data_IF_895768719151
#
_entry.id   IF_895768719151
#
_cell.length_a   1.000
_cell.length_b   1.000
_cell.length_c   1.000
_cell.angle_alpha   90.00
_cell.angle_beta   90.00
_cell.angle_gamma   90.00
#
_symmetry.space_group_name_H-M   'P 1'
#
loop_
_entity.id
_entity.type
_entity.pdbx_description
1 polymer ?
#
# COMPACT_ATOMS: atom_id res chain seq x y z
N UNK A 1 -63.90 -3.29 -56.35
CA UNK A 1 -63.44 -3.33 -57.65
C UNK A 1 -63.43 -1.71 -58.59
N UNK A 2 -62.18 -1.14 -58.78
CA UNK A 2 -61.91 -0.41 -59.61
C UNK A 2 -61.77 1.32 -59.21
N UNK A 3 -60.88 1.88 -59.36
CA UNK A 3 -60.60 3.55 -59.04
C UNK A 3 -60.75 3.82 -60.49
N UNK A 4 -60.39 4.98 -60.90
CA UNK A 4 -59.94 6.15 -61.49
C UNK A 4 -61.10 6.96 -62.13
N UNK A 5 -60.67 7.90 -62.25
CA UNK A 5 -60.30 9.10 -62.95
C UNK A 5 -60.76 10.69 -62.60
N UNK A 6 -59.69 11.63 -62.51
CA UNK A 6 -59.26 12.95 -62.10
C UNK A 6 -60.28 14.23 -63.73
N UNK A 7 -60.29 15.29 -62.87
CA UNK A 7 -60.18 16.40 -63.63
C UNK A 7 -60.67 17.82 -62.74
N UNK A 8 -59.52 18.72 -62.38
CA UNK A 8 -59.53 19.46 -62.02
C UNK A 8 -60.75 20.90 -62.00
N UNK A 9 -60.64 21.95 -61.24
CA UNK A 9 -60.63 23.44 -61.38
C UNK A 9 -60.57 23.99 -59.92
N UNK A 10 -59.41 24.91 -59.73
CA UNK A 10 -58.88 25.59 -58.15
C UNK A 10 -59.69 26.42 -58.14
N UNK A 11 -60.42 26.51 -57.11
CA UNK A 11 -60.81 27.65 -56.57
C UNK A 11 -59.58 27.91 -55.41
N UNK A 12 -58.43 29.04 -55.12
CA UNK A 12 -57.75 29.32 -54.29
C UNK A 12 -58.53 29.86 -53.32
N UNK A 13 -58.71 29.38 -52.17
CA UNK A 13 -58.83 29.83 -50.77
C UNK A 13 -57.47 30.00 -50.46
N UNK A 14 -57.34 31.45 -50.29
CA UNK A 14 -55.66 31.88 -49.53
C UNK A 14 -56.48 31.67 -48.06
N UNK A 15 -56.26 30.48 -47.47
CA UNK A 15 -56.52 30.59 -46.11
C UNK A 15 -55.09 31.05 -45.78
N UNK A 16 -55.41 32.43 -45.50
CA UNK A 16 -54.09 33.21 -44.44
C UNK A 16 -53.67 32.46 -43.46
N UNK A 17 -52.54 31.62 -43.63
CA UNK A 17 -51.99 31.19 -42.09
C UNK A 17 -52.16 31.88 -40.98
N UNK A 18 -53.44 31.50 -40.11
CA UNK A 18 -53.30 32.24 -38.99
C UNK A 18 -51.93 32.05 -38.30
N UNK A 19 -51.07 33.30 -38.13
CA UNK A 19 -50.34 33.44 -37.16
C UNK A 19 -51.27 33.02 -35.50
N UNK A 20 -50.80 31.57 -35.49
CA UNK A 20 -51.22 31.44 -34.19
C UNK A 20 -50.32 32.18 -33.08
N UNK A 21 -50.36 33.24 -32.74
CA UNK A 21 -49.77 34.07 -31.96
C UNK A 21 -49.78 32.77 -30.41
N UNK A 22 -48.24 32.37 -30.27
CA UNK A 22 -47.70 31.89 -29.45
C UNK A 22 -47.89 32.82 -28.53
N UNK A 23 -48.72 32.83 -27.47
CA UNK A 23 -48.89 33.47 -26.37
C UNK A 23 -47.75 33.62 -25.64
N UNK A 24 -46.99 34.13 -24.82
CA UNK A 24 -45.82 34.35 -25.23
C UNK A 24 -46.04 33.45 -22.97
N UNK A 25 -45.00 32.47 -23.02
CA UNK A 25 -45.01 31.77 -21.53
C UNK A 25 -43.58 31.92 -21.18
N UNK A 26 -43.74 32.54 -19.25
CA UNK A 26 -42.75 32.74 -18.39
C UNK A 26 -41.41 31.64 -18.59
N UNK A 27 -40.44 32.00 -18.67
CA UNK A 27 -38.82 31.25 -18.69
C UNK A 27 -39.50 30.36 -17.42
N UNK A 28 -38.77 29.02 -17.98
CA UNK A 28 -38.60 27.88 -17.13
C UNK A 28 -37.40 28.03 -16.49
N UNK A 29 -37.01 27.86 -14.84
CA UNK A 29 -35.90 28.23 -14.36
C UNK A 29 -35.86 26.83 -12.80
N UNK A 30 -34.89 26.32 -12.42
CA UNK A 30 -34.32 25.43 -11.48
C UNK A 30 -33.34 25.79 -11.36
N UNK A 31 -32.75 25.76 -9.74
CA UNK A 31 -31.50 25.86 -9.40
C UNK A 31 -31.08 23.98 -9.68
N UNK A 32 -30.12 23.82 -10.27
CA UNK A 32 -29.45 22.38 -10.08
C UNK A 32 -28.16 21.67 -8.85
N UNK A 33 -27.56 23.42 -8.70
CA UNK A 33 -26.76 23.40 -7.29
C UNK A 33 -26.65 24.31 -6.40
N UNK A 34 -26.58 24.83 -5.52
CA UNK A 34 -27.11 23.30 -4.49
C UNK A 34 -28.12 23.16 -4.36
N UNK A 35 -28.22 22.12 -3.58
CA UNK A 35 -29.79 21.65 -3.15
C UNK A 35 -30.24 22.32 -2.00
N UNK A 36 -31.68 22.46 -1.79
CA UNK A 36 -32.94 22.87 -1.05
C UNK A 36 -32.38 22.01 0.43
N UNK A 37 -31.85 23.06 1.63
CA UNK A 37 -31.47 22.39 2.78
C UNK A 37 -29.67 22.49 2.67
N UNK A 38 -29.27 22.54 1.93
CA UNK A 38 -27.53 22.07 1.90
C UNK A 38 -26.95 22.60 2.47
N UNK A 39 -26.43 22.21 3.60
CA UNK A 39 -25.05 22.81 4.51
C UNK A 39 -23.49 22.70 3.57
N UNK A 40 -23.00 24.18 4.10
CA UNK A 40 -21.87 24.33 4.01
C UNK A 40 -20.60 24.37 5.00
N UNK A 41 -19.90 24.16 5.52
CA UNK A 41 -18.61 24.76 6.14
C UNK A 41 -17.94 25.83 6.19
N UNK A 42 -17.17 25.48 4.76
CA UNK A 42 -16.91 26.45 3.05
C UNK A 42 -17.75 27.59 3.06
N UNK A 43 -17.05 28.62 3.34
CA UNK A 43 -17.97 30.20 3.00
C UNK A 43 -18.12 30.40 1.80
N UNK A 44 -17.41 29.83 0.06
CA UNK A 44 -17.63 30.09 -0.94
C UNK A 44 -18.67 28.53 -1.54
N UNK A 45 -19.48 28.78 -2.18
CA UNK A 45 -20.45 28.04 -2.45
C UNK A 45 -20.44 28.53 -4.30
N UNK A 46 -20.47 27.25 -5.24
CA UNK A 46 -20.59 27.77 -6.39
C UNK A 46 -21.93 27.09 -6.63
N UNK A 47 -23.06 27.51 -7.49
CA UNK A 47 -24.14 27.69 -8.07
C UNK A 47 -24.19 27.48 -9.43
N UNK A 48 -25.28 26.70 -9.72
CA UNK A 48 -25.41 26.26 -10.98
C UNK A 48 -27.04 26.37 -11.37
N UNK A 49 -27.43 27.06 -12.26
CA UNK A 49 -28.64 27.57 -12.97
C UNK A 49 -29.62 26.56 -14.44
N UNK A 50 -30.21 26.55 -14.68
CA UNK A 50 -31.06 25.40 -15.60
C UNK A 50 -32.21 26.56 -15.69
N UNK A 51 -32.20 26.85 -17.28
CA UNK A 51 -33.58 27.58 -17.69
C UNK A 51 -33.64 27.18 -19.20
N UNK A 52 -35.30 27.18 -19.29
CA UNK A 52 -35.42 27.31 -21.14
C UNK A 52 -36.79 28.25 -21.35
N UNK A 53 -36.92 28.82 -22.34
CA UNK A 53 -38.14 29.48 -22.84
C UNK A 53 -38.00 29.31 -24.31
N UNK A 54 -39.12 28.06 -24.60
CA UNK A 54 -39.14 28.07 -26.45
C UNK A 54 -39.87 28.96 -26.81
N UNK A 55 -40.87 29.93 -26.32
CA UNK A 55 -42.18 30.98 -27.07
C UNK A 55 -40.91 32.10 -26.74
N UNK A 56 -39.75 32.36 -26.59
CA UNK A 56 -39.38 33.71 -26.29
C UNK A 56 -37.80 33.62 -26.41
N UNK A 57 -36.87 34.48 -26.11
CA UNK A 57 -35.58 34.56 -25.75
C UNK A 57 -35.13 34.89 -24.46
N UNK A 58 -34.33 34.42 -23.66
CA UNK A 58 -33.47 34.69 -22.30
C UNK A 58 -33.07 36.15 -22.68
N UNK A 59 -33.24 37.03 -21.92
CA UNK A 59 -32.43 38.59 -22.23
C UNK A 59 -31.82 38.46 -20.73
N UNK A 60 -32.25 38.29 -19.18
CA UNK A 60 -31.81 38.49 -18.51
C UNK A 60 -31.82 37.42 -17.44
N UNK A 61 -30.45 37.05 -16.59
CA UNK A 61 -30.53 36.67 -15.65
C UNK A 61 -29.67 37.22 -14.41
N UNK A 62 -30.73 37.05 -13.20
CA UNK A 62 -30.19 37.32 -11.82
C UNK A 62 -30.11 36.47 -10.76
N UNK A 63 -28.97 35.89 -10.15
CA UNK A 63 -28.75 35.52 -8.92
C UNK A 63 -29.40 36.54 -7.64
N UNK A 64 -29.86 36.06 -6.67
CA UNK A 64 -29.41 36.89 -5.52
C UNK A 64 -29.35 36.00 -4.27
N UNK A 65 -27.96 36.00 -3.64
CA UNK A 65 -27.21 35.10 -2.72
C UNK A 65 -28.11 35.27 -1.46
N UNK A 66 -28.98 36.01 -1.17
CA UNK A 66 -29.66 36.10 0.34
C UNK A 66 -29.03 36.79 0.87
N UNK A 67 -27.76 37.38 1.20
CA UNK A 67 -26.97 38.04 2.17
C UNK A 67 -26.76 40.02 1.35
N UNK A 68 -27.72 39.91 0.48
CA UNK A 68 -27.00 41.16 -0.52
C UNK A 68 -26.20 41.24 -1.42
N UNK A 69 -25.42 39.85 -1.77
CA UNK A 69 -24.92 39.60 -2.95
C UNK A 69 -25.67 39.17 -4.12
N UNK A 70 -24.96 39.69 -5.60
CA UNK A 70 -25.93 39.18 -6.92
C UNK A 70 -24.59 39.22 -8.25
N UNK A 71 -25.79 38.23 -8.99
CA UNK A 71 -24.93 38.07 -9.78
C UNK A 71 -25.57 37.59 -11.47
N UNK A 72 -24.77 38.17 -12.23
CA UNK A 72 -25.35 37.88 -13.51
C UNK A 72 -24.69 36.58 -14.59
N UNK A 73 -24.05 36.17 -13.81
CA UNK A 73 -23.55 34.94 -14.32
C UNK A 73 -23.92 33.59 -14.36
N UNK A 74 -24.00 32.59 -15.13
CA UNK A 74 -24.44 31.21 -15.63
C UNK A 74 -24.32 30.33 -14.40
N UNK A 75 -23.27 30.17 -13.87
CA UNK A 75 -23.03 29.06 -12.75
C UNK A 75 -21.77 30.15 -12.04
N UNK A 76 -22.22 31.32 -11.47
CA UNK A 76 -21.33 31.87 -10.30
C UNK A 76 -20.97 31.21 -9.04
N UNK A 77 -20.16 31.84 -8.62
CA UNK A 77 -19.08 31.67 -7.00
C UNK A 77 -19.76 32.60 -6.55
N UNK A 78 -19.75 32.34 -5.50
CA UNK A 78 -19.69 33.09 -4.02
C UNK A 78 -19.68 33.12 -2.77
N UNK A 79 -18.89 33.80 -2.40
CA UNK A 79 -18.51 33.92 -0.72
C UNK A 79 -19.42 34.83 0.25
N UNK A 80 -20.10 33.96 1.22
CA UNK A 80 -20.54 34.43 2.22
C UNK A 80 -19.75 35.27 3.37
N UNK A 81 -19.55 35.97 3.91
CA UNK A 81 -19.33 36.60 4.95
C UNK A 81 -19.02 36.06 6.80
N UNK A 82 -20.42 36.02 6.89
CA UNK A 82 -21.33 35.36 8.18
C UNK A 82 -21.34 33.62 7.95
N UNK A 83 -21.45 32.86 9.18
CA UNK A 83 -22.74 32.08 9.15
C UNK A 83 -23.91 32.57 9.26
N UNK A 84 -24.55 31.61 8.58
CA UNK A 84 -26.45 31.48 8.36
C UNK A 84 -27.03 31.10 7.65
N UNK A 85 -28.46 31.25 7.92
CA UNK A 85 -29.23 30.26 6.82
C UNK A 85 -29.82 31.35 5.59
N UNK A 86 -29.51 31.55 4.56
CA UNK A 86 -29.79 31.87 3.41
C UNK A 86 -30.94 31.36 1.95
N UNK A 87 -31.76 32.54 1.55
CA UNK A 87 -32.82 32.40 1.00
C UNK A 87 -31.71 32.32 -0.66
N UNK A 88 -31.66 32.05 -1.23
CA UNK A 88 -30.93 31.97 -2.87
C UNK A 88 -32.10 31.82 -3.79
N UNK A 89 -32.02 32.83 -4.94
CA UNK A 89 -33.09 33.12 -5.84
C UNK A 89 -32.25 33.46 -7.03
N UNK A 90 -32.90 32.67 -7.91
CA UNK A 90 -32.49 32.53 -9.44
C UNK A 90 -33.38 33.33 -10.02
N UNK A 91 -33.60 34.74 -11.01
CA UNK A 91 -34.34 35.29 -11.42
C UNK A 91 -33.98 34.96 -13.55
N UNK A 92 -34.71 34.81 -14.13
CA UNK A 92 -34.80 34.35 -15.84
C UNK A 92 -35.95 35.60 -16.16
N UNK A 93 -35.59 36.35 -17.14
CA UNK A 93 -36.28 37.08 -17.46
C UNK A 93 -36.04 37.47 -19.07
N UNK A 94 -37.11 37.29 -20.11
CA UNK A 94 -37.14 37.23 -21.28
C UNK A 94 -37.34 38.40 -22.16
N UNK A 95 -36.99 38.55 -23.45
CA UNK A 95 -37.26 39.34 -24.53
C UNK A 95 -38.43 40.57 -24.23
N UNK A 96 -39.65 39.53 -23.66
CA UNK A 96 -40.85 39.85 -23.45
C UNK A 96 -41.04 40.61 -22.45
N UNK A 97 -40.13 41.06 -21.38
CA UNK A 97 -40.46 41.30 -20.07
C UNK A 97 -40.90 40.12 -19.31
N UNK A 98 -41.24 39.02 -19.40
CA UNK A 98 -41.82 37.82 -18.45
C UNK A 98 -40.86 38.15 -17.59
N UNK A 99 -40.77 37.43 -16.35
CA UNK A 99 -39.82 36.77 -15.43
C UNK A 99 -39.97 35.85 -14.37
N UNK A 100 -39.86 34.73 -14.23
CA UNK A 100 -39.57 33.57 -13.91
C UNK A 100 -38.39 33.31 -12.50
N UNK A 101 -39.10 32.64 -11.26
CA UNK A 101 -37.96 32.21 -10.39
C UNK A 101 -37.38 30.92 -9.70
N UNK A 102 -36.37 30.79 -9.42
CA UNK A 102 -36.41 29.61 -8.57
C UNK A 102 -35.64 29.79 -7.45
N UNK A 103 -35.71 28.68 -5.94
CA UNK A 103 -35.05 29.73 -4.88
C UNK A 103 -34.63 27.74 -4.20
N UNK A 104 -33.32 28.12 -3.56
CA UNK A 104 -33.28 27.01 -2.77
C UNK A 104 -33.23 27.60 -1.36
N UNK A 105 -32.93 27.23 -0.28
CA UNK A 105 -32.43 27.31 1.18
C UNK A 105 -31.05 26.96 1.47
N UNK A 106 -29.75 27.55 1.68
CA UNK A 106 -28.69 26.87 2.43
C UNK A 106 -28.36 27.49 3.77
N UNK A 107 -27.63 26.71 4.05
CA UNK A 107 -27.04 27.05 5.52
C UNK A 107 -25.09 26.98 5.59
N UNK A 108 -24.49 28.14 6.28
CA UNK A 108 -23.33 28.48 5.69
C UNK A 108 -23.42 28.03 7.91
N UNK A 109 -22.67 27.01 7.97
CA UNK A 109 -22.08 27.15 9.07
C UNK A 109 -20.64 26.74 9.62
N UNK A 110 -20.21 26.92 10.61
CA UNK A 110 -18.93 26.51 11.51
C UNK A 110 -19.31 25.13 11.37
N UNK A 111 -18.17 24.23 10.74
CA UNK A 111 -17.78 23.11 10.88
C UNK A 111 -17.28 22.69 11.98
N UNK A 112 -16.67 21.27 11.89
CA UNK A 112 -16.16 20.60 12.84
C UNK A 112 -14.42 21.53 13.15
N UNK A 113 -14.09 21.41 14.22
CA UNK A 113 -13.04 21.59 14.11
C UNK A 113 -11.85 20.26 14.29
N UNK A 114 -11.09 19.80 13.41
CA UNK A 114 -10.54 18.53 13.99
C UNK A 114 -9.10 19.01 14.86
N UNK A 115 -9.00 17.97 15.85
CA UNK A 115 -7.66 18.33 16.98
C UNK A 115 -6.95 17.35 16.90
N UNK A 116 -6.12 16.46 16.25
CA UNK A 116 -5.17 15.26 16.64
C UNK A 116 -3.87 16.22 16.96
N UNK A 117 -3.59 14.98 18.03
CA UNK A 117 -2.49 14.67 18.68
C UNK A 117 -1.86 13.31 18.80
N UNK A 118 -0.70 13.05 19.31
CA UNK A 118 0.00 12.10 18.96
C UNK A 118 0.97 12.10 20.85
N UNK A 119 1.34 11.39 21.11
CA UNK A 119 1.96 11.04 22.65
C UNK A 119 2.78 9.63 22.45
N UNK A 120 3.71 10.01 23.08
CA UNK A 120 4.82 8.35 23.62
C UNK A 120 4.43 7.73 25.09
N UNK A 121 3.81 6.50 25.17
CA UNK A 121 3.43 6.05 26.40
C UNK A 121 4.60 6.04 27.98
N UNK A 122 5.88 6.36 26.87
CA UNK A 122 6.73 6.17 27.64
C UNK A 122 7.20 7.16 28.07
N UNK A 123 7.04 8.67 27.81
CA UNK A 123 6.88 10.33 28.18
C UNK A 123 5.62 10.07 29.71
N UNK A 124 6.62 10.76 30.72
CA UNK A 124 6.10 11.34 31.88
C UNK A 124 5.17 12.65 31.32
N UNK A 125 5.63 13.09 30.23
CA UNK A 125 5.01 14.72 30.23
C UNK A 125 3.83 14.33 29.33
N UNK A 126 2.94 14.55 28.79
CA UNK A 126 1.03 14.43 28.77
C UNK A 126 1.53 15.94 27.59
N UNK A 127 2.22 16.30 26.83
CA UNK A 127 2.48 17.09 25.92
C UNK A 127 2.01 16.55 24.85
N UNK A 128 0.63 17.65 24.54
CA UNK A 128 0.05 17.13 22.69
C UNK A 128 0.92 17.17 21.89
N UNK A 129 1.62 16.22 21.18
CA UNK A 129 2.66 16.61 19.75
C UNK A 129 2.27 16.25 18.61
N UNK A 130 2.38 17.27 17.71
CA UNK A 130 2.18 16.82 16.37
C UNK A 130 3.48 15.79 15.72
N UNK A 131 4.32 15.90 15.96
CA UNK A 131 5.61 14.84 15.87
C UNK A 131 6.01 14.01 16.85
N UNK A 132 6.29 12.71 16.52
CA UNK A 132 6.91 11.81 17.14
C UNK A 132 7.92 10.86 16.74
N UNK A 133 9.15 10.61 17.04
CA UNK A 133 10.12 9.37 16.42
C UNK A 133 10.71 8.58 17.71
N UNK A 134 10.96 7.60 17.45
CA UNK A 134 11.29 6.43 18.33
C UNK A 134 11.40 5.37 17.39
N UNK A 135 11.85 4.36 18.44
CA UNK A 135 12.93 2.55 18.34
C UNK A 135 11.80 2.25 17.53
N UNK A 136 11.67 1.26 16.47
CA UNK A 136 10.88 -0.13 16.46
C UNK A 136 11.30 -1.16 17.42
N UNK A 137 10.10 -1.52 18.14
CA UNK A 137 8.81 -1.44 17.63
C UNK A 137 8.59 -0.04 18.48
N UNK A 138 7.34 0.47 17.67
CA UNK A 138 7.05 2.09 18.64
C UNK A 138 5.59 1.74 18.77
N UNK A 139 5.18 2.28 20.21
CA UNK A 139 4.05 2.35 20.55
C UNK A 139 3.69 3.61 21.08
N UNK A 140 2.53 3.90 20.12
CA UNK A 140 2.18 6.04 20.75
C UNK A 140 0.49 5.62 20.74
N UNK A 141 0.19 6.65 21.79
CA UNK A 141 -1.06 7.13 21.17
C UNK A 141 -1.86 8.09 20.73
N UNK A 142 -2.54 8.07 19.99
CA UNK A 142 -2.78 8.96 18.96
C UNK A 142 -4.72 9.47 19.97
N UNK A 143 -4.97 10.71 20.22
CA UNK A 143 -5.91 11.69 21.02
C UNK A 143 -6.54 12.31 20.00
N UNK A 144 -7.89 12.55 19.49
CA UNK A 144 -8.37 13.36 19.14
C UNK A 144 -9.57 14.24 20.07
N UNK A 145 -9.57 13.97 21.56
CA UNK A 145 -10.47 14.34 22.20
C UNK A 145 -10.76 16.16 22.59
N UNK A 146 -9.58 16.53 21.74
CA UNK A 146 -9.37 18.27 21.94
C UNK A 146 -10.50 19.19 20.72
N UNK A 147 -10.62 17.87 19.86
CA UNK A 147 -11.64 17.79 18.54
C UNK A 147 -12.81 18.96 19.30
N UNK A 148 -13.51 19.93 18.45
CA UNK A 148 -14.40 20.31 18.51
C UNK A 148 -15.91 20.75 17.96
N UNK A 149 -16.60 20.81 18.34
CA UNK A 149 -17.91 22.17 17.18
C UNK A 149 -18.73 22.93 17.64
N UNK A 150 -18.60 23.63 17.55
CA UNK A 150 -19.57 25.65 18.19
C UNK A 150 -20.71 25.52 17.80
N UNK A 151 -21.27 24.53 16.67
CA UNK A 151 -22.68 25.11 16.70
C UNK A 151 -23.45 23.68 16.68
N UNK A 152 -22.76 22.32 16.54
CA UNK A 152 -23.31 20.87 16.87
C UNK A 152 -22.22 20.35 17.87
N UNK A 153 -22.67 18.85 17.77
CA UNK A 153 -21.83 17.74 18.50
C UNK A 153 -21.22 17.13 17.62
N UNK A 154 -20.02 16.67 17.90
CA UNK A 154 -19.17 15.62 17.12
C UNK A 154 -19.88 14.34 16.93
N UNK A 155 -19.97 13.35 15.69
CA UNK A 155 -20.79 12.69 15.70
C UNK A 155 -19.71 11.27 15.51
N UNK A 156 -19.06 11.37 14.72
CA UNK A 156 -18.02 10.28 14.65
C UNK A 156 -16.47 10.79 14.16
N UNK A 157 -15.37 10.32 14.59
CA UNK A 157 -14.03 10.21 14.14
C UNK A 157 -13.80 8.99 13.48
N UNK A 158 -13.00 9.57 12.58
CA UNK A 158 -11.80 8.30 11.48
C UNK A 158 -10.41 8.85 11.24
N UNK A 159 -9.95 7.79 11.40
CA UNK A 159 -7.75 7.74 11.81
C UNK A 159 -7.65 6.75 10.49
N UNK A 160 -6.96 7.15 9.57
CA UNK A 160 -6.10 6.86 8.81
C UNK A 160 -4.19 6.81 9.64
N UNK A 161 -4.33 5.45 9.77
CA UNK A 161 -2.96 5.12 10.42
C UNK A 161 -2.12 5.53 9.71
N UNK A 162 -1.62 5.65 8.29
CA UNK A 162 -0.78 5.74 7.65
C UNK A 162 0.23 4.59 6.91
N UNK A 163 -0.37 3.04 7.06
CA UNK A 163 -0.33 2.30 7.12
C UNK A 163 -1.25 1.48 6.43
N UNK A 164 -2.13 1.88 6.19
CA UNK A 164 -3.11 0.88 5.39
C UNK A 164 -4.41 0.47 6.43
N UNK A 165 -4.01 0.72 8.12
CA UNK A 165 -5.06 0.73 8.76
C UNK A 165 -5.93 1.74 9.32
N UNK A 166 -6.94 1.21 9.88
CA UNK A 166 -7.55 2.53 10.30
C UNK A 166 -8.53 2.59 11.74
N UNK A 167 -8.82 3.36 12.05
CA UNK A 167 -9.67 3.30 13.46
C UNK A 167 -10.34 4.47 13.54
N UNK A 168 -12.30 4.26 14.66
CA UNK A 168 -13.13 5.23 14.51
C UNK A 168 -13.28 5.64 15.96
N UNK A 169 -11.92 4.87 17.07
CA UNK A 169 -12.17 5.14 18.42
C UNK A 169 -10.96 6.78 18.61
N UNK A 170 -12.09 8.06 19.10
CA UNK A 170 -11.62 9.38 19.53
C UNK A 170 -9.89 9.47 20.22
N UNK A 171 -9.34 8.00 20.60
CA UNK A 171 -8.51 7.93 21.28
C UNK A 171 -8.02 6.57 21.63
N UNK A 172 -6.91 5.80 20.69
CA UNK A 172 -6.02 4.64 20.59
C UNK A 172 -4.77 4.83 21.01
N UNK A 173 -4.18 3.09 21.44
CA UNK A 173 -2.91 2.96 21.34
C UNK A 173 -2.49 2.21 19.88
N UNK A 174 -1.58 3.19 19.78
CA UNK A 174 -0.94 2.07 18.02
C UNK A 174 0.35 1.33 18.25
N UNK A 175 0.62 0.45 17.48
CA UNK A 175 2.19 -0.15 17.55
C UNK A 175 2.72 -0.38 16.48
N UNK A 176 3.33 0.39 15.67
CA UNK A 176 4.21 0.58 14.37
C UNK A 176 5.70 -0.35 14.54
N UNK A 177 5.52 -1.45 13.87
CA UNK A 177 6.29 -2.72 14.24
C UNK A 177 7.55 -2.36 13.11
N UNK A 178 7.44 -1.94 12.02
CA UNK A 178 8.02 -1.39 10.80
C UNK A 178 8.81 0.30 10.70
N UNK A 179 10.32 -0.03 10.05
CA UNK A 179 10.55 1.02 10.38
C UNK A 179 9.82 2.07 9.33
N UNK A 180 9.90 3.71 9.66
CA UNK A 180 9.20 4.72 8.04
C UNK A 180 8.77 5.83 9.05
N UNK A 181 8.39 6.41 8.11
CA UNK A 181 7.86 7.54 8.13
C UNK A 181 5.92 7.27 8.48
N UNK A 182 5.25 7.87 8.90
CA UNK A 182 3.83 7.31 8.95
C UNK A 182 3.06 8.92 8.89
N UNK A 183 2.02 9.30 8.17
CA UNK A 183 1.28 10.38 8.04
C UNK A 183 -0.23 9.80 8.63
N UNK A 184 -0.20 10.16 10.03
CA UNK A 184 -1.76 9.52 10.75
C UNK A 184 -2.87 10.97 10.50
N UNK A 185 -4.15 10.69 9.63
CA UNK A 185 -5.15 11.29 9.42
C UNK A 185 -6.06 11.18 9.91
N UNK A 186 -6.51 11.96 10.92
CA UNK A 186 -8.06 12.04 11.60
C UNK A 186 -8.47 12.82 10.92
N UNK A 187 -9.81 12.59 10.31
CA UNK A 187 -11.36 12.60 9.98
C UNK A 187 -12.26 12.97 11.34
N UNK A 188 -13.31 14.32 11.30
CA UNK A 188 -14.23 14.29 12.33
C UNK A 188 -15.08 14.82 11.63
N UNK A 189 -16.16 13.99 12.00
CA UNK A 189 -17.39 15.04 11.25
C UNK A 189 -18.30 15.04 12.31
N UNK A 190 -19.40 16.01 12.57
CA UNK A 190 -20.69 16.79 13.40
C UNK A 190 -21.30 16.08 12.97
N UNK A 191 -22.82 15.88 13.98
CA UNK A 191 -24.28 15.89 13.65
C UNK A 191 -24.77 16.53 12.84
N UNK A 192 -24.16 17.98 11.81
CA UNK A 192 -24.68 18.46 10.63
C UNK A 192 -24.07 17.70 9.30
N UNK A 193 -23.21 16.60 9.37
CA UNK A 193 -22.72 16.38 8.02
C UNK A 193 -21.63 16.96 7.80
N UNK A 194 -20.80 17.87 8.27
CA UNK A 194 -19.65 18.65 8.11
C UNK A 194 -18.50 17.51 7.73
N UNK A 195 -17.38 18.03 8.12
CA UNK A 195 -16.70 17.05 8.69
C UNK A 195 -14.92 18.34 8.56
N UNK A 196 -14.07 18.11 9.32
CA UNK A 196 -13.00 18.75 9.21
C UNK A 196 -11.64 17.67 9.00
N UNK A 197 -10.22 17.88 9.23
CA UNK A 197 -9.68 17.07 8.89
C UNK A 197 -7.85 17.57 9.43
N UNK A 198 -7.13 16.78 10.34
CA UNK A 198 -5.96 17.22 11.27
C UNK A 198 -5.47 15.79 10.97
N UNK A 199 -3.80 16.16 10.78
CA UNK A 199 -2.89 14.77 10.94
C UNK A 199 -1.82 15.41 12.04
N UNK A 200 -1.26 14.48 12.31
CA UNK A 200 0.27 13.90 13.09
C UNK A 200 1.32 13.40 12.42
N UNK A 201 2.37 13.64 12.78
CA UNK A 201 3.73 12.81 11.78
C UNK A 201 3.98 11.82 12.79
N UNK A 202 4.30 10.48 12.73
CA UNK A 202 5.29 9.46 13.31
C UNK A 202 6.41 9.01 12.47
N UNK A 203 7.35 8.83 13.05
CA UNK A 203 8.36 8.48 12.58
C UNK A 203 9.21 7.10 13.91
N UNK A 204 9.29 6.13 12.95
CA UNK A 204 9.66 4.72 13.12
C UNK A 204 11.16 4.61 13.27
N UNK A 205 12.26 4.75 13.59
CA UNK A 205 13.73 4.62 12.99
C UNK A 205 14.05 2.89 13.40
N UNK A 206 14.59 2.73 12.33
CA UNK A 206 15.51 1.69 12.02
C UNK A 206 16.42 1.46 13.27
N UNK A 207 16.08 -0.10 13.76
CA UNK A 207 18.08 -0.26 14.87
C UNK A 207 19.17 0.08 14.39
N UNK A 208 19.73 0.84 15.33
CA UNK A 208 20.92 1.05 14.90
C UNK A 208 21.79 -0.30 15.10
N UNK A 209 21.96 -0.56 13.74
CA UNK A 209 23.03 -2.01 13.31
C UNK A 209 24.14 -1.91 14.06
N UNK A 210 24.78 -2.60 14.82
CA UNK A 210 26.10 -2.64 15.52
C UNK A 210 27.00 -3.06 14.85
N UNK A 211 27.99 -2.10 14.33
CA UNK A 211 28.72 -2.33 13.52
C UNK A 211 30.30 -2.81 13.91
N UNK A 212 30.81 -3.51 13.42
CA UNK A 212 32.78 -3.83 13.84
C UNK A 212 33.35 -3.59 12.42
N UNK A 213 35.00 -3.34 12.82
CA UNK A 213 35.61 -2.81 11.25
C UNK A 213 36.84 -3.73 11.64
N UNK A 214 37.44 -4.33 10.68
CA UNK A 214 38.25 -5.16 10.31
C UNK A 214 39.39 -4.56 9.27
N UNK A 215 40.29 -4.08 9.31
CA UNK A 215 41.57 -3.55 8.16
C UNK A 215 40.45 -2.57 7.24
N UNK A 216 40.19 -1.46 8.21
CA UNK A 216 39.08 -0.66 7.28
C UNK A 216 37.71 -1.21 6.70
N UNK A 217 37.78 -2.25 6.74
CA UNK A 217 36.48 -2.77 5.92
C UNK A 217 34.94 -2.70 7.36
N UNK A 218 34.25 -2.33 7.48
CA UNK A 218 32.91 -1.86 8.12
C UNK A 218 31.83 -2.97 8.20
N UNK A 219 31.55 -3.93 8.66
CA UNK A 219 30.39 -4.54 8.80
C UNK A 219 29.60 -4.60 10.21
N UNK A 220 28.61 -5.43 9.87
CA UNK A 220 27.44 -4.95 10.93
C UNK A 220 26.59 -6.68 11.23
N UNK A 221 26.31 -6.61 12.62
CA UNK A 221 25.28 -7.91 12.83
C UNK A 221 23.74 -7.96 11.97
N UNK A 222 23.56 -8.34 11.62
CA UNK A 222 22.20 -8.15 10.97
C UNK A 222 20.97 -9.05 11.54
N UNK A 223 21.51 -10.37 12.11
CA UNK A 223 20.41 -11.40 12.61
C UNK A 223 21.21 -12.10 13.53
N UNK A 224 20.76 -12.63 14.25
CA UNK A 224 21.17 -14.08 15.34
C UNK A 224 19.92 -14.72 15.52
N UNK A 225 19.60 -16.20 14.78
CA UNK A 225 18.91 -17.09 14.70
C UNK A 225 19.49 -18.28 15.90
N UNK A 226 18.46 -18.71 16.73
CA UNK A 226 18.71 -20.33 17.27
C UNK A 226 18.36 -21.26 16.33
N UNK A 227 19.46 -22.11 15.84
CA UNK A 227 19.43 -23.33 15.31
C UNK A 227 19.18 -24.27 16.14
N UNK A 228 17.80 -25.38 16.32
CA UNK A 228 17.50 -26.32 16.90
C UNK A 228 18.21 -26.43 18.41
N UNK A 229 17.67 -26.25 19.60
CA UNK A 229 18.41 -26.34 20.80
C UNK A 229 19.09 -27.52 21.02
N UNK A 230 20.24 -27.35 20.74
CA UNK A 230 21.27 -28.86 21.17
C UNK A 230 21.11 -29.12 23.15
N UNK A 231 21.19 -30.37 22.91
CA UNK A 231 21.18 -31.25 24.18
C UNK A 231 22.52 -30.90 24.96
N UNK A 232 22.25 -30.50 26.12
CA UNK A 232 23.45 -29.78 27.69
C UNK A 232 23.11 -28.15 27.62
N UNK A 233 22.17 -27.87 27.27
CA UNK A 233 22.34 -26.28 27.45
C UNK A 233 22.94 -25.35 26.90
N UNK A 234 23.82 -25.44 25.92
CA UNK A 234 24.56 -24.81 24.60
C UNK A 234 23.51 -25.14 23.62
N UNK A 235 23.69 -23.42 23.33
CA UNK A 235 23.08 -22.88 22.26
C UNK A 235 23.92 -23.31 20.74
N UNK A 236 23.23 -23.48 19.97
CA UNK A 236 23.78 -23.48 18.52
C UNK A 236 23.05 -22.25 17.84
N UNK A 237 24.14 -21.75 17.14
CA UNK A 237 23.37 -19.71 16.36
C UNK A 237 23.89 -19.95 14.94
N UNK A 238 23.08 -19.34 14.69
CA UNK A 238 23.45 -18.72 13.09
C UNK A 238 23.39 -17.14 13.39
N UNK A 239 25.17 -16.73 12.99
CA UNK A 239 24.83 -15.23 12.81
C UNK A 239 25.23 -14.33 11.60
N UNK A 240 23.75 -13.60 10.85
CA UNK A 240 24.44 -13.57 9.82
C UNK A 240 25.22 -11.93 9.71
N UNK A 241 26.07 -11.57 9.01
CA UNK A 241 26.58 -10.74 8.68
C UNK A 241 26.84 -10.12 7.61
N UNK A 242 26.82 -8.32 7.44
CA UNK A 242 26.72 -7.69 6.26
C UNK A 242 27.72 -6.68 6.42
N UNK A 243 28.78 -6.54 5.31
CA UNK A 243 30.13 -5.32 5.11
C UNK A 243 29.11 -3.93 4.46
N UNK A 244 29.28 -3.37 5.35
CA UNK A 244 28.88 -1.83 4.65
C UNK A 244 28.82 -1.46 3.68
N UNK A 245 28.28 -1.05 2.72
CA UNK A 245 28.12 -0.59 1.50
C UNK A 245 29.63 0.21 1.05
N UNK A 246 29.39 1.10 2.14
CA UNK A 246 30.34 2.54 1.99
C UNK A 246 31.99 2.27 1.92
N UNK A 247 32.00 1.02 2.52
CA UNK A 247 33.40 0.42 3.13
C UNK A 247 33.60 -0.64 1.92
N UNK A 248 33.27 -0.79 1.03
CA UNK A 248 33.27 -1.33 -0.03
C UNK A 248 34.77 -0.91 -0.91
N UNK A 249 35.30 -2.19 -1.61
CA UNK A 249 36.35 -1.35 -2.58
C UNK A 249 35.63 -0.26 -3.57
N UNK A 250 36.47 0.60 -3.96
CA UNK A 250 35.85 1.39 -5.18
C UNK A 250 35.85 0.65 -6.62
N UNK A 251 36.75 -0.40 -6.86
CA UNK A 251 36.93 -1.40 -7.92
C UNK A 251 37.39 -2.87 -7.22
N UNK A 252 36.43 -3.65 -7.74
CA UNK A 252 37.02 -5.12 -7.68
C UNK A 252 36.11 -6.22 -6.29
N UNK A 253 36.23 -7.41 -6.59
CA UNK A 253 35.80 -8.18 -5.31
C UNK A 253 36.08 -8.31 -4.22
N UNK A 254 35.89 -8.21 -3.13
CA UNK A 254 36.58 -8.94 -1.59
C UNK A 254 37.45 -10.02 -1.60
N UNK A 255 38.89 -9.92 -1.37
CA UNK A 255 39.34 -10.78 -1.62
C UNK A 255 39.04 -12.24 -0.13
N UNK A 256 40.03 -13.18 -0.72
CA UNK A 256 39.46 -14.64 0.39
C UNK A 256 40.30 -13.95 1.76
N UNK A 257 41.16 -13.54 1.35
CA UNK A 257 42.23 -12.66 3.37
C UNK A 257 41.28 -12.12 3.41
N UNK A 258 40.45 -10.71 3.06
CA UNK A 258 39.52 -9.94 3.92
C UNK A 258 38.27 -10.74 4.33
N UNK A 259 38.05 -11.67 3.79
CA UNK A 259 36.40 -12.30 4.06
C UNK A 259 36.96 -13.43 5.10
N UNK A 260 38.06 -14.24 4.77
CA UNK A 260 38.65 -14.70 6.24
C UNK A 260 38.73 -13.88 7.75
N UNK A 261 39.33 -12.75 7.81
CA UNK A 261 39.87 -11.61 8.76
C UNK A 261 38.60 -11.28 8.85
N UNK A 262 37.22 -10.90 8.33
CA UNK A 262 36.06 -10.34 8.80
C UNK A 262 35.31 -11.80 9.80
N UNK A 263 35.58 -12.92 8.88
CA UNK A 263 34.47 -14.28 9.80
C UNK A 263 35.09 -14.23 10.85
N UNK A 264 36.65 -14.36 10.74
CA UNK A 264 37.61 -14.82 11.79
C UNK A 264 37.36 -13.84 13.54
N UNK A 265 37.08 -12.55 12.83
CA UNK A 265 36.61 -11.59 14.22
C UNK A 265 35.62 -11.47 14.74
N UNK A 266 34.20 -11.82 13.31
CA UNK A 266 32.57 -12.46 13.70
C UNK A 266 33.06 -13.59 14.92
N UNK A 267 33.58 -14.57 14.31
CA UNK A 267 33.81 -16.24 15.47
C UNK A 267 34.53 -15.63 16.71
N UNK A 268 35.84 -14.66 16.96
CA UNK A 268 36.34 -14.34 18.61
C UNK A 268 35.32 -13.53 18.94
N UNK A 269 34.45 -12.65 18.40
CA UNK A 269 33.24 -12.36 19.29
C UNK A 269 32.36 -13.24 19.60
N UNK A 270 31.61 -14.38 18.82
CA UNK A 270 30.74 -15.52 19.07
C UNK A 270 31.47 -15.78 20.38
N UNK A 271 32.38 -16.51 20.26
CA UNK A 271 33.20 -17.55 20.96
C UNK A 271 33.52 -16.48 22.78
N UNK A 272 33.47 -15.39 22.63
CA UNK A 272 33.33 -14.66 23.59
C UNK A 272 31.61 -14.22 24.07
N UNK A 273 30.70 -14.53 24.00
CA UNK A 273 29.29 -14.96 23.94
C UNK A 273 29.24 -16.15 25.03
N UNK A 274 28.48 -16.36 26.11
CA UNK A 274 28.06 -16.80 26.85
C UNK A 274 27.10 -18.21 26.49
N UNK A 275 27.08 -18.86 26.82
CA UNK A 275 26.28 -20.35 26.39
C UNK A 275 26.16 -21.00 25.22
N UNK A 276 27.30 -20.17 24.12
CA UNK A 276 27.06 -20.44 23.12
C UNK A 276 28.17 -21.52 22.24
N UNK A 277 27.28 -23.00 22.24
CA UNK A 277 28.30 -24.21 21.79
C UNK A 277 29.00 -24.59 20.75
N UNK A 278 28.02 -23.72 19.47
CA UNK A 278 28.06 -24.08 17.95
C UNK A 278 27.77 -22.78 17.73
N UNK A 279 28.21 -22.35 16.72
CA UNK A 279 27.42 -21.59 15.67
C UNK A 279 28.32 -21.85 14.17
N UNK A 280 27.34 -20.70 13.60
CA UNK A 280 27.56 -21.23 12.00
C UNK A 280 27.51 -19.36 11.66
N UNK A 281 28.53 -19.17 11.10
CA UNK A 281 28.57 -17.62 10.58
C UNK A 281 28.89 -17.12 9.09
N UNK A 282 27.46 -16.31 8.67
CA UNK A 282 27.82 -15.97 7.46
C UNK A 282 28.24 -14.90 7.39
N UNK A 283 28.89 -14.50 6.28
CA UNK A 283 28.89 -13.07 5.69
C UNK A 283 28.52 -12.55 4.16
N UNK A 284 27.90 -11.59 4.27
CA UNK A 284 27.48 -10.87 3.09
C UNK A 284 27.81 -9.59 2.54
N UNK A 285 28.12 -9.41 1.10
CA UNK A 285 28.46 -8.13 0.86
C UNK A 285 27.72 -7.12 0.93
N UNK A 286 25.96 -7.66 0.96
CA UNK A 286 24.88 -6.93 0.86
C UNK A 286 24.02 -7.37 2.03
N UNK A 287 23.32 -6.17 2.21
CA UNK A 287 22.23 -6.43 3.78
C UNK A 287 20.73 -6.51 1.88
N UNK A 288 20.09 -7.81 2.16
CA UNK A 288 18.85 -7.90 1.72
C UNK A 288 17.80 -8.56 2.25
N UNK A 289 17.02 -8.36 2.37
CA UNK A 289 16.02 -8.24 3.32
C UNK A 289 15.42 -9.89 3.63
N UNK A 290 15.91 -10.82 2.48
CA UNK A 290 14.99 -12.37 2.70
C UNK A 290 16.12 -13.24 2.38
N UNK A 291 17.48 -12.80 1.94
CA UNK A 291 18.14 -13.81 1.35
C UNK A 291 18.64 -15.10 2.48
N UNK A 292 18.28 -16.07 2.36
CA UNK A 292 19.21 -17.25 2.63
C UNK A 292 20.39 -17.72 1.79
N UNK A 293 21.35 -18.59 2.20
CA UNK A 293 22.66 -18.53 1.54
C UNK A 293 22.73 -19.65 0.65
N UNK A 294 23.10 -19.27 -0.37
CA UNK A 294 23.37 -20.38 -1.73
C UNK A 294 25.01 -20.05 -2.02
N UNK A 295 25.32 -21.14 -2.41
CA UNK A 295 26.74 -20.94 -2.68
C UNK A 295 27.14 -20.36 -4.21
N UNK A 296 26.26 -20.10 -4.57
CA UNK A 296 25.98 -19.62 -5.97
C UNK A 296 25.82 -18.04 -6.18
N UNK A 297 25.30 -17.35 -4.77
CA UNK A 297 25.08 -15.75 -5.30
C UNK A 297 26.41 -14.89 -4.89
N UNK A 298 26.54 -13.67 -5.93
CA UNK A 298 27.49 -12.62 -5.50
C UNK A 298 27.41 -12.17 -4.17
N UNK A 299 26.63 -11.93 -3.87
CA UNK A 299 26.46 -11.31 -2.42
C UNK A 299 26.88 -11.92 -1.40
N UNK A 300 26.95 -13.41 -1.12
CA UNK A 300 27.02 -14.52 -0.06
C UNK A 300 28.56 -14.65 -0.63
N UNK A 301 29.53 -14.35 0.49
CA UNK A 301 31.31 -14.49 0.85
C UNK A 301 31.31 -15.63 1.04
N UNK A 302 30.76 -16.07 2.40
CA UNK A 302 31.69 -17.12 2.48
C UNK A 302 30.30 -17.58 4.13
N UNK A 303 31.50 -18.29 4.89
CA UNK A 303 30.76 -18.85 6.36
C UNK A 303 31.64 -19.24 7.48
N UNK A 304 31.44 -19.05 8.20
CA UNK A 304 32.96 -19.80 9.38
C UNK A 304 31.99 -20.66 10.87
N UNK A 305 31.85 -21.91 10.23
CA UNK A 305 31.50 -22.81 11.29
C UNK A 305 32.45 -23.13 12.47
N UNK A 306 31.90 -22.92 13.79
CA UNK A 306 32.75 -22.44 15.04
C UNK A 306 31.84 -24.32 16.11
N UNK A 307 32.71 -24.58 16.71
CA UNK A 307 32.83 -24.86 18.24
C UNK A 307 33.17 -24.95 19.13
N UNK A 308 32.50 -25.52 20.83
CA UNK A 308 33.31 -25.72 21.58
C UNK A 308 33.68 -27.15 22.11
N UNK A 309 35.05 -27.34 22.36
CA UNK A 309 36.29 -26.30 22.94
C UNK A 309 36.90 -25.21 21.80
N UNK A 310 36.83 -24.05 21.82
CA UNK A 310 37.29 -23.15 21.80
C UNK A 310 39.00 -23.77 20.81
N UNK A 311 39.17 -23.94 19.52
CA UNK A 311 40.16 -23.36 19.10
C UNK A 311 40.13 -23.11 17.33
N UNK A 312 40.63 -21.81 17.75
CA UNK A 312 39.72 -20.45 16.68
C UNK A 312 40.67 -21.10 15.30
N UNK A 313 41.90 -21.38 15.40
CA UNK A 313 42.61 -22.25 14.27
C UNK A 313 41.89 -23.67 13.73
N UNK A 314 41.19 -24.23 14.35
CA UNK A 314 40.38 -25.33 13.76
C UNK A 314 39.02 -24.55 13.35
N UNK A 315 38.82 -23.39 13.08
CA UNK A 315 37.46 -23.21 12.82
C UNK A 315 37.34 -23.08 10.78
N UNK A 316 36.20 -24.00 10.77
CA UNK A 316 36.07 -24.11 8.90
C UNK A 316 35.84 -22.79 8.87
N UNK A 317 36.15 -22.57 7.49
CA UNK A 317 36.13 -21.81 6.61
C UNK A 317 35.65 -22.09 5.02
N UNK A 318 34.10 -22.28 5.23
CA UNK A 318 34.29 -22.08 3.57
C UNK A 318 33.74 -21.22 3.03
N UNK A 319 34.37 -20.95 1.01
CA UNK A 319 34.28 -19.75 0.50
C UNK A 319 33.07 -19.90 -0.31
N UNK A 320 32.50 -19.06 -0.99
CA UNK A 320 32.22 -19.45 -1.97
C UNK A 320 32.82 -18.72 -3.18
N UNK A 321 33.06 -20.02 -3.75
CA UNK A 321 34.00 -20.08 -4.98
C UNK A 321 33.74 -19.30 -6.31
N UNK A 322 32.62 -19.25 -6.39
CA UNK A 322 31.97 -19.15 -7.74
C UNK A 322 31.79 -17.22 -7.88
N UNK A 323 31.67 -16.57 -6.44
CA UNK A 323 32.15 -15.38 -5.77
C UNK A 323 33.47 -14.95 -6.52
N UNK A 324 34.42 -15.77 -5.84
CA UNK A 324 35.72 -15.24 -5.87
C UNK A 324 36.12 -15.33 -7.46
N UNK A 325 35.56 -16.53 -8.49
CA UNK A 325 36.08 -17.05 -9.43
C UNK A 325 35.00 -15.96 -10.84
N UNK A 326 34.13 -15.09 -10.25
CA UNK A 326 33.43 -14.04 -11.05
C UNK A 326 32.38 -14.47 -12.01
N UNK A 327 31.96 -16.11 -11.38
CA UNK A 327 30.69 -16.99 -12.20
C UNK A 327 29.46 -16.70 -11.38
N UNK A 328 29.91 -15.97 -9.70
CA UNK A 328 28.45 -16.01 -8.89
C UNK A 328 27.11 -15.48 -9.89
N UNK A 329 25.92 -15.95 -9.62
CA UNK A 329 25.17 -15.26 -10.10
C UNK A 329 24.82 -13.82 -9.38
N UNK A 330 24.30 -12.99 -9.96
CA UNK A 330 23.91 -11.72 -9.72
C UNK A 330 22.03 -11.86 -9.56
N UNK A 331 21.56 -11.99 -8.20
CA UNK A 331 20.36 -11.85 -7.67
C UNK A 331 20.32 -10.68 -6.26
N UNK A 332 19.65 -10.12 -6.80
CA UNK A 332 19.50 -8.56 -5.65
C UNK A 332 18.32 -9.13 -4.45
N UNK A 333 17.69 -10.33 -4.70
CA UNK A 333 16.49 -10.13 -3.66
C UNK A 333 15.58 -11.10 -3.85
N UNK A 334 14.91 -11.71 -2.54
CA UNK A 334 13.80 -11.43 -3.37
C UNK A 334 12.55 -10.97 -1.80
N UNK A 335 11.33 -10.84 -2.09
CA UNK A 335 10.37 -10.69 -1.15
C UNK A 335 9.79 -11.44 -1.13
N UNK A 336 9.25 -11.56 0.27
CA UNK A 336 8.28 -12.47 0.64
C UNK A 336 7.07 -12.43 1.51
N UNK A 337 5.83 -12.03 0.64
CA UNK A 337 4.27 -11.81 1.49
C UNK A 337 3.59 -13.12 1.57
N UNK A 338 3.46 -13.42 3.21
CA UNK A 338 3.22 -14.26 4.02
C UNK A 338 1.31 -14.18 3.99
N UNK A 339 0.78 -14.92 3.43
CA UNK A 339 -0.99 -14.72 3.93
C UNK A 339 -1.02 -15.84 4.07
N UNK A 340 -1.64 -15.99 5.49
CA UNK A 340 -2.51 -17.50 6.14
C UNK A 340 -3.90 -17.23 4.95
N UNK A 341 -4.42 -18.68 3.95
CA UNK A 341 -5.49 -18.63 3.86
C UNK A 341 -6.36 -19.01 4.78
N UNK A 342 -7.93 -17.67 4.47
CA UNK A 342 -8.53 -18.58 5.39
C UNK A 342 -9.36 -19.61 5.73
N UNK A 343 -9.53 -20.35 6.82
CA UNK A 343 -9.93 -21.68 7.38
C UNK A 343 -11.20 -22.17 7.26
N UNK A 344 -12.09 -21.20 6.21
CA UNK A 344 -13.30 -20.92 6.31
C UNK A 344 -13.65 -21.04 4.97
N UNK A 345 -12.39 -20.55 4.22
CA UNK A 345 -12.85 -20.49 2.37
C UNK A 345 -13.60 -22.19 2.00
N UNK A 346 -14.70 -22.13 1.58
CA UNK A 346 -15.49 -22.79 0.48
C UNK A 346 -14.95 -23.58 -0.55
N UNK A 347 -14.30 -22.62 -0.95
CA UNK A 347 -13.43 -23.19 -2.21
C UNK A 347 -12.23 -24.20 -2.02
N UNK A 348 -11.90 -23.87 -0.22
CA UNK A 348 -10.59 -24.77 0.06
C UNK A 348 -11.04 -25.87 1.22
N UNK A 349 -11.29 -27.21 0.54
CA UNK A 349 -11.56 -28.16 1.40
C UNK A 349 -10.92 -28.85 2.33
N UNK A 350 -9.71 -28.07 2.87
CA UNK A 350 -8.42 -28.50 4.00
C UNK A 350 -8.44 -27.33 4.37
N UNK A 351 -8.33 -25.74 4.26
CA UNK A 351 -7.90 -24.84 5.13
C UNK A 351 -8.44 -24.86 6.64
N UNK A 352 -9.34 -25.59 6.64
CA UNK A 352 -9.87 -25.68 8.38
C UNK A 352 -9.10 -27.03 8.74
N UNK A 353 -7.81 -27.46 8.50
CA UNK A 353 -7.28 -28.75 8.79
C UNK A 353 -5.89 -28.19 8.80
N UNK A 354 -5.26 -27.51 7.68
CA UNK A 354 -3.84 -27.22 7.15
C UNK A 354 -3.70 -25.88 7.53
N UNK A 355 -2.10 -25.28 8.54
CA UNK A 355 -2.05 -23.90 8.02
C UNK A 355 -1.07 -23.51 6.71
N UNK A 356 -2.51 -23.50 5.66
CA UNK A 356 -1.87 -22.92 4.01
C UNK A 356 -1.25 -21.53 4.48
N UNK A 357 -0.47 -21.39 3.53
CA UNK A 357 0.29 -19.74 3.34
C UNK A 357 0.93 -19.59 2.02
N UNK A 358 -0.06 -18.79 1.37
CA UNK A 358 0.46 -17.80 0.14
C UNK A 358 1.85 -16.97 0.48
N UNK A 359 2.64 -17.71 -0.46
CA UNK A 359 3.83 -16.13 -0.36
C UNK A 359 3.77 -15.90 -2.28
N UNK A 360 4.34 -14.70 -2.03
CA UNK A 360 4.44 -14.22 -3.39
C UNK A 360 6.13 -13.88 -3.21
N UNK A 361 6.57 -14.34 -4.03
CA UNK A 361 8.29 -14.18 -4.66
C UNK A 361 8.35 -13.06 -5.72
N UNK A 362 9.30 -12.21 -5.32
CA UNK A 362 9.67 -11.69 -6.15
C UNK A 362 11.06 -11.45 -6.57
N UNK A 363 11.05 -12.03 -8.07
CA UNK A 363 12.56 -11.93 -8.09
C UNK A 363 13.35 -10.77 -8.88
N UNK A 364 14.17 -9.81 -8.08
CA UNK A 364 15.03 -8.73 -8.10
C UNK A 364 16.48 -9.41 -8.83
N UNK A 365 16.67 -9.89 -10.35
CA UNK A 365 18.14 -9.30 -10.43
C UNK A 365 18.21 -8.51 -11.59
N UNK A 366 19.75 -8.43 -12.28
CA UNK A 366 19.69 -7.22 -13.65
C UNK A 366 19.23 -8.21 -14.57
N UNK A 367 19.48 -9.49 -14.70
CA UNK A 367 19.68 -10.45 -15.83
C UNK A 367 19.13 -11.66 -15.29
N UNK A 368 17.55 -11.41 -15.87
CA UNK A 368 16.95 -13.04 -14.83
C UNK A 368 16.94 -13.80 -15.88
N UNK A 369 18.05 -15.24 -15.47
CA UNK A 369 18.29 -16.35 -16.19
C UNK A 369 17.53 -17.13 -15.89
N UNK A 370 17.04 -18.27 -16.32
CA UNK A 370 16.03 -19.75 -15.99
C UNK A 370 17.29 -20.09 -14.56
N UNK A 371 18.64 -20.36 -14.67
CA UNK A 371 19.39 -21.03 -14.00
C UNK A 371 19.34 -20.39 -12.92
N UNK A 372 19.15 -18.95 -12.77
CA UNK A 372 19.37 -17.60 -11.74
C UNK A 372 17.73 -17.57 -10.90
N UNK A 373 16.61 -17.95 -12.12
CA UNK A 373 15.18 -18.13 -11.56
C UNK A 373 14.73 -19.68 -10.62
N UNK A 374 15.74 -20.62 -11.36
CA UNK A 374 15.27 -21.85 -10.37
C UNK A 374 16.38 -21.83 -9.18
N UNK A 375 17.52 -21.47 -9.31
CA UNK A 375 18.03 -21.21 -7.77
C UNK A 375 17.69 -20.17 -6.74
N UNK A 376 16.89 -19.50 -7.16
CA UNK A 376 16.40 -18.50 -6.57
C UNK A 376 15.19 -18.72 -5.65
N UNK A 377 14.10 -19.54 -6.56
CA UNK A 377 12.63 -19.69 -6.15
C UNK A 377 13.27 -21.32 -5.29
N UNK A 378 14.20 -22.38 -5.47
CA UNK A 378 14.66 -23.15 -4.67
C UNK A 378 14.86 -23.28 -3.19
N UNK A 379 15.89 -21.88 -2.92
CA UNK A 379 15.80 -21.24 -2.07
C UNK A 379 15.07 -20.29 -0.66
N UNK A 380 14.05 -19.53 -1.67
CA UNK A 380 12.93 -19.13 -1.31
C UNK A 380 11.94 -20.09 -0.48
N UNK A 381 11.75 -21.24 -1.23
CA UNK A 381 11.11 -22.41 -0.49
C UNK A 381 11.52 -22.96 0.64
N UNK A 382 13.31 -22.96 0.78
CA UNK A 382 13.82 -23.89 1.93
C UNK A 382 13.51 -22.96 2.83
N UNK A 383 13.62 -21.52 2.78
CA UNK A 383 13.31 -20.78 4.04
C UNK A 383 11.55 -20.58 4.43
N UNK A 384 10.88 -20.85 3.38
CA UNK A 384 9.58 -21.04 3.65
C UNK A 384 8.89 -22.30 4.36
N UNK A 385 10.07 -23.50 4.29
CA UNK A 385 9.30 -24.84 4.52
C UNK A 385 9.20 -25.21 6.26
N UNK A 386 8.55 -24.37 6.99
CA UNK A 386 7.89 -24.30 8.45
C UNK A 386 6.50 -24.62 8.20
N UNK A 387 5.75 -24.64 7.20
CA UNK A 387 4.07 -24.75 7.74
C UNK A 387 3.73 -26.37 6.91
N UNK A 388 2.69 -26.31 6.99
CA UNK A 388 2.30 -27.83 6.48
C UNK A 388 1.81 -27.95 5.12
N UNK A 389 1.82 -26.46 4.10
CA UNK A 389 1.74 -26.35 2.88
C UNK A 389 1.56 -24.67 2.11
N UNK A 390 2.30 -24.51 0.76
CA UNK A 390 2.55 -23.48 0.59
C UNK A 390 1.49 -23.39 -0.89
N UNK A 391 1.34 -22.24 -0.97
CA UNK A 391 1.50 -21.34 -2.68
C UNK A 391 1.84 -20.72 -2.96
N UNK A 392 2.59 -20.02 -4.16
CA UNK A 392 3.68 -19.56 -4.26
C UNK A 392 3.44 -18.58 -5.63
N UNK A 393 3.31 -17.67 -5.26
CA UNK A 393 3.52 -17.00 -6.62
C UNK A 393 4.83 -15.95 -7.31
N UNK A 394 4.92 -16.40 -8.30
CA UNK A 394 6.54 -15.38 -8.90
C UNK A 394 6.54 -14.20 -9.57
N UNK A 395 7.01 -13.08 -9.58
CA UNK A 395 6.82 -12.12 -10.07
C UNK A 395 8.58 -11.54 -10.29
N UNK A 396 8.28 -10.82 -11.42
CA UNK A 396 9.38 -10.34 -11.71
C UNK A 396 9.81 -9.05 -11.59
N UNK A 397 11.25 -8.07 -11.76
CA UNK A 397 11.03 -6.97 -11.10
C UNK A 397 10.76 -6.00 -11.71
N UNK A 398 9.75 -5.84 -12.82
CA UNK A 398 8.45 -5.24 -12.91
C UNK A 398 6.78 -5.09 -12.08
N UNK A 399 7.12 -6.01 -11.32
CA UNK A 399 5.79 -6.59 -10.47
C UNK A 399 4.14 -6.61 -11.20
N UNK A 400 4.11 -6.57 -12.49
CA UNK A 400 2.92 -6.25 -13.07
C UNK A 400 2.75 -7.64 -13.61
N UNK A 401 3.71 -8.30 -14.23
CA UNK A 401 3.23 -9.57 -14.73
C UNK A 401 3.92 -10.85 -13.79
N UNK A 402 3.11 -11.74 -13.27
CA UNK A 402 3.34 -13.10 -13.12
C UNK A 402 4.04 -14.02 -14.08
N UNK A 403 5.28 -14.66 -13.35
CA UNK A 403 6.48 -15.44 -14.47
C UNK A 403 6.17 -16.41 -14.44
N UNK A 404 5.50 -17.17 -12.87
CA UNK A 404 5.04 -18.42 -12.73
C UNK A 404 3.97 -18.23 -11.54
N UNK A 405 3.37 -19.58 -11.08
CA UNK A 405 2.99 -19.71 -9.87
C UNK A 405 3.26 -21.16 -9.87
N UNK A 406 3.63 -21.83 -8.42
CA UNK A 406 4.19 -22.94 -7.89
C UNK A 406 3.34 -23.60 -6.11
N UNK A 407 3.17 -24.95 -6.64
CA UNK A 407 3.12 -25.05 -5.07
C UNK A 407 3.86 -25.94 -4.81
N UNK A 408 3.78 -26.31 -3.06
CA UNK A 408 4.78 -26.88 -2.60
C UNK A 408 4.30 -27.30 -0.99
N UNK A 409 3.97 -28.52 -0.96
CA UNK A 409 3.02 -29.37 -0.53
C UNK A 409 3.86 -30.33 0.22
N UNK A 410 3.88 -30.35 1.79
CA UNK A 410 4.51 -31.70 2.74
C UNK A 410 3.49 -32.66 3.28
N UNK A 411 2.25 -32.56 2.66
CA UNK A 411 1.41 -33.96 3.36
C UNK A 411 0.43 -34.32 2.63
N UNK A 412 -0.23 -33.29 1.54
CA UNK A 412 -1.25 -33.38 0.80
C UNK A 412 -0.74 -34.08 -0.71
N UNK A 413 -2.60 -34.26 -1.30
CA UNK A 413 -2.13 -35.04 -2.88
C UNK A 413 -2.61 -33.21 -3.84
N UNK A 414 -2.17 -33.38 -4.84
CA UNK A 414 -2.74 -32.33 -6.15
C UNK A 414 -3.82 -31.82 -6.24
N UNK A 415 -4.95 -33.12 -5.87
CA UNK A 415 -6.05 -33.09 -6.68
C UNK A 415 -7.09 -32.40 -5.55
N UNK A 416 -6.74 -32.45 -4.40
CA UNK A 416 -7.57 -31.68 -3.09
C UNK A 416 -7.25 -29.94 -3.06
N UNK A 417 -6.75 -29.39 -4.37
CA UNK A 417 -6.12 -28.38 -3.76
C UNK A 417 -7.18 -27.56 -4.54
N UNK A 418 -7.65 -26.11 -4.04
CA UNK A 418 -8.35 -25.02 -4.55
C UNK A 418 -7.80 -24.79 -5.98
N UNK A 419 -8.60 -25.44 -7.18
CA UNK A 419 -7.58 -24.64 -8.63
C UNK A 419 -8.71 -23.71 -9.39
N UNK A 420 -9.73 -23.70 -8.79
CA UNK A 420 -10.42 -22.40 -9.37
C UNK A 420 -10.01 -20.95 -8.60
N UNK A 421 -9.10 -20.71 -7.72
CA UNK A 421 -8.02 -19.58 -7.71
C UNK A 421 -6.90 -19.29 -8.09
N UNK A 422 -6.87 -20.67 -8.77
CA UNK A 422 -4.89 -21.16 -9.40
C UNK A 422 -4.93 -20.86 -10.93
N UNK A 423 -4.59 -19.70 -11.40
CA UNK A 423 -4.24 -19.73 -12.71
C UNK A 423 -3.25 -20.68 -13.28
N UNK A 424 -3.81 -21.75 -13.47
CA UNK A 424 -2.64 -22.81 -13.87
C UNK A 424 -2.71 -22.46 -15.17
N UNK A 425 -1.10 -22.29 -15.73
CA UNK A 425 -1.03 -22.33 -17.37
C UNK A 425 -0.72 -23.53 -17.89
N UNK A 426 -0.64 -23.70 -19.29
CA UNK A 426 -0.61 -24.86 -19.89
C UNK A 426 0.28 -25.44 -20.53
N UNK A 427 1.45 -25.19 -20.27
CA UNK A 427 2.77 -25.36 -20.34
C UNK A 427 3.69 -25.61 -19.10
N UNK A 428 4.44 -26.98 -19.05
CA UNK A 428 4.43 -27.55 -17.63
C UNK A 428 5.94 -27.77 -17.56
N UNK A 429 6.61 -27.86 -16.63
CA UNK A 429 7.90 -28.65 -16.67
C UNK A 429 7.72 -29.29 -14.84
N UNK A 430 8.15 -30.66 -14.49
CA UNK A 430 8.70 -30.97 -13.49
C UNK A 430 9.92 -30.86 -12.66
N UNK A 431 10.19 -30.29 -11.32
CA UNK A 431 11.31 -30.02 -10.75
C UNK A 431 11.10 -30.88 -9.71
N UNK A 432 11.77 -32.00 -9.53
CA UNK A 432 11.94 -32.97 -7.80
C UNK A 432 13.38 -32.32 -7.66
N UNK A 433 12.71 -31.83 -6.42
CA UNK A 433 13.84 -31.78 -5.27
C UNK A 433 14.09 -32.76 -3.84
N UNK A 434 15.50 -33.54 -3.78
CA UNK A 434 15.60 -34.15 -2.69
C UNK A 434 14.93 -34.26 -1.55
N UNK A 435 14.56 -33.38 -1.09
CA UNK A 435 14.44 -32.65 0.08
C UNK A 435 13.24 -32.44 0.51
N UNK A 436 12.42 -32.26 -0.15
CA UNK A 436 10.51 -32.00 -0.32
C UNK A 436 9.69 -32.85 -0.68
N UNK A 437 10.09 -33.79 -1.78
CA UNK A 437 8.73 -34.11 -2.76
C UNK A 437 7.90 -32.68 -3.45
N UNK A 438 8.68 -31.94 -3.74
CA UNK A 438 8.01 -31.11 -4.45
C UNK A 438 7.75 -31.28 -5.85
N UNK A 439 6.43 -30.99 -6.37
CA UNK A 439 6.12 -30.77 -7.79
C UNK A 439 5.98 -28.96 -8.39
N UNK A 440 6.87 -28.82 -8.85
CA UNK A 440 6.73 -27.52 -9.42
C UNK A 440 6.52 -27.32 -10.93
N UNK A 441 5.55 -25.56 -11.42
CA UNK A 441 5.07 -26.30 -12.57
C UNK A 441 5.93 -24.51 -12.66
N UNK A 442 6.53 -24.23 -13.49
CA UNK A 442 7.03 -22.60 -13.82
C UNK A 442 6.76 -22.49 -14.95
N UNK A 443 6.14 -21.14 -15.59
CA UNK A 443 6.00 -20.63 -16.99
C UNK A 443 7.21 -19.90 -17.08
N UNK A 444 8.73 -20.91 -17.86
CA UNK A 444 9.97 -20.06 -18.07
C UNK A 444 9.76 -19.53 -19.23
N UNK A 445 9.07 -19.41 -20.34
CA UNK A 445 8.69 -19.30 -21.88
C UNK A 445 8.84 -18.11 -21.65
N UNK A 446 9.14 -16.63 -21.19
CA UNK A 446 9.28 -15.70 -22.03
C UNK A 446 11.08 -15.21 -20.65
N UNK A 447 11.56 -16.49 -20.26
CA UNK A 447 12.43 -16.23 -19.39
C UNK A 447 13.74 -16.86 -19.91
N UNK A 448 14.83 -15.76 -20.98
CA UNK A 448 16.27 -16.85 -21.67
C UNK A 448 16.92 -17.38 -21.05
N UNK A 449 16.95 -19.01 -21.45
CA UNK A 449 18.01 -19.86 -21.45
C UNK A 449 19.46 -19.00 -21.58
N UNK A 450 20.07 -18.88 -20.35
CA UNK A 450 21.48 -18.38 -19.75
C UNK A 450 21.37 -18.94 -18.39
#
# INVERSE_FOLDING_TARGET
>A
MKAILCSLIASIFLVVGGCSSQTNQSPTVKILAPADGQKFSEKTVKFQGQWSDPAGKVEKIEWNFGDGGTSAEAAPEHKYQKNGEYLVSLAVTDNKKQTNHAEVHIKISAGPKAEATVHLLTSKEAVPLKFISGDFPLLVELDASRSQSSETSIKSYHWDLGDGQTSDEPKLIYKYTIPGDYEVMLTVTDSAGLADRDSVSVRVNEPEKTSFSVNGLKYYLENKNQLNSAEQGLKSLLYRYIIDPLSRPAEGRFTKEQVRDILMDAVKRVAAAPKVGRATIWLFAEAKSNFMAPSDFDHYLGLANWEQPADPLKTQILYNEKYFDGTALAVYGYQLNQQTLDANDSECRVCGQFHIAKAEVFLESEKLCKKTAITTLTEALRAIALSDGYVVDVYGKDQTKALGAMIAIRTMKFDDLPTAKLKIQSESWELETEVLQLKVKINLAEIPDC
#
